data_IF_191960615477
#
_entry.id   IF_191960615477
#
_cell.length_a   1.000
_cell.length_b   1.000
_cell.length_c   1.000
_cell.angle_alpha   90.00
_cell.angle_beta   90.00
_cell.angle_gamma   90.00
#
_symmetry.space_group_name_H-M   'P 1'
#
loop_
_entity.id
_entity.type
_entity.pdbx_description
1 polymer ?
#
# COMPACT_ATOMS: atom_id res chain seq x y z
N UNK A 1 -26.41 -7.75 29.16
CA UNK A 1 -26.39 -9.02 28.96
C UNK A 1 -25.44 -9.44 27.73
N UNK A 2 -23.71 -9.60 28.19
CA UNK A 2 -22.99 -9.46 26.92
C UNK A 2 -23.28 -11.77 26.01
N UNK A 3 -23.76 -11.96 25.07
CA UNK A 3 -23.82 -13.79 24.93
C UNK A 3 -22.73 -13.59 23.83
N UNK A 4 -22.56 -15.11 24.40
CA UNK A 4 -21.46 -15.96 23.74
C UNK A 4 -21.24 -15.91 21.78
N UNK A 5 -19.76 -15.72 21.38
CA UNK A 5 -19.89 -15.91 19.94
C UNK A 5 -20.64 -16.74 19.03
N UNK A 6 -21.50 -16.61 17.92
CA UNK A 6 -22.26 -17.63 17.21
C UNK A 6 -20.90 -18.98 17.57
N UNK A 7 -21.07 -20.12 17.50
CA UNK A 7 -20.49 -21.45 17.61
C UNK A 7 -20.17 -21.63 16.56
N UNK A 8 -18.17 -21.47 16.39
CA UNK A 8 -17.31 -22.01 15.54
C UNK A 8 -17.03 -20.41 14.58
N UNK A 9 -17.41 -19.12 14.81
CA UNK A 9 -16.96 -17.94 14.36
C UNK A 9 -15.93 -17.66 14.68
N UNK A 10 -14.77 -17.25 13.71
CA UNK A 10 -13.40 -17.02 14.47
C UNK A 10 -13.55 -15.69 13.83
N UNK A 11 -13.10 -14.33 14.39
CA UNK A 11 -13.14 -13.10 14.19
C UNK A 11 -12.03 -12.95 13.18
N UNK A 12 -10.71 -13.87 13.45
CA UNK A 12 -9.53 -13.52 13.24
C UNK A 12 -9.18 -14.47 11.96
N UNK A 13 -10.07 -15.27 11.88
CA UNK A 13 -10.15 -16.16 10.45
C UNK A 13 -10.03 -15.39 9.41
N UNK A 14 -9.39 -15.46 7.80
CA UNK A 14 -9.91 -14.87 6.77
C UNK A 14 -11.33 -14.98 5.94
N UNK A 15 -11.92 -14.19 5.65
CA UNK A 15 -13.20 -14.05 5.01
C UNK A 15 -13.22 -15.35 3.75
N UNK A 16 -11.89 -15.11 3.23
CA UNK A 16 -11.95 -16.45 2.23
C UNK A 16 -10.63 -16.73 1.92
N UNK A 17 -10.64 -18.02 1.90
CA UNK A 17 -9.29 -18.89 1.13
C UNK A 17 -8.14 -17.90 0.78
N UNK A 18 -7.08 -18.02 1.82
CA UNK A 18 -5.95 -17.08 1.58
C UNK A 18 -4.83 -18.28 0.64
N UNK A 19 -5.05 -19.40 0.40
CA UNK A 19 -4.24 -20.25 -0.12
C UNK A 19 -4.54 -19.98 -1.68
N UNK A 20 -6.16 -19.58 -2.37
CA UNK A 20 -6.39 -19.06 -3.58
C UNK A 20 -6.06 -18.00 -4.12
N UNK A 21 -5.48 -17.34 -5.22
CA UNK A 21 -5.45 -16.09 -5.92
C UNK A 21 -6.68 -15.18 -5.76
N UNK A 22 -7.74 -15.62 -6.10
CA UNK A 22 -9.22 -15.43 -5.98
C UNK A 22 -9.80 -15.08 -4.51
N UNK A 23 -9.25 -15.59 -3.63
CA UNK A 23 -9.32 -15.51 -2.32
C UNK A 23 -8.52 -14.40 -1.85
N UNK A 24 -7.31 -14.48 -2.10
CA UNK A 24 -6.25 -13.15 -1.62
C UNK A 24 -6.64 -11.96 -2.39
N UNK A 25 -7.10 -12.08 -3.64
CA UNK A 25 -8.03 -10.65 -4.28
C UNK A 25 -9.26 -10.25 -3.55
N UNK A 26 -10.14 -10.88 -3.50
CA UNK A 26 -11.35 -10.68 -2.79
C UNK A 26 -10.75 -10.10 -1.26
N UNK A 27 -10.16 -10.85 -0.50
CA UNK A 27 -9.33 -10.67 0.91
C UNK A 27 -9.50 -8.65 0.77
N UNK A 28 -8.06 -8.35 -0.52
CA UNK A 28 -7.40 -6.83 -0.50
C UNK A 28 -8.46 -6.21 -0.70
N UNK A 29 -9.34 -6.51 -1.84
CA UNK A 29 -10.68 -5.63 -2.20
C UNK A 29 -11.69 -5.35 -1.44
N UNK A 30 -11.89 -6.07 -0.26
CA UNK A 30 -12.84 -5.60 0.83
C UNK A 30 -11.94 -4.70 1.88
N UNK A 31 -10.35 -4.84 2.17
CA UNK A 31 -10.03 -4.06 3.13
C UNK A 31 -9.48 -2.57 2.50
N UNK A 32 -9.56 -2.35 1.39
CA UNK A 32 -9.02 -1.38 0.62
C UNK A 32 -9.94 -1.09 -0.43
N UNK A 33 -11.92 -1.15 0.41
CA UNK A 33 -13.08 -0.68 -0.32
C UNK A 33 -12.77 0.78 0.20
N UNK A 34 -12.50 1.80 -0.82
CA UNK A 34 -13.04 3.06 -0.94
C UNK A 34 -14.16 3.88 -0.19
N UNK A 35 -14.82 2.86 0.02
CA UNK A 35 -16.26 3.77 0.77
C UNK A 35 -15.95 3.97 2.06
N UNK A 36 -14.89 2.76 2.85
CA UNK A 36 -14.75 2.95 4.47
C UNK A 36 -13.87 4.02 4.31
N UNK A 37 -13.50 5.02 4.18
CA UNK A 37 -13.14 6.45 3.61
C UNK A 37 -13.99 7.22 4.27
N UNK A 38 -15.30 7.29 4.45
CA UNK A 38 -16.69 7.50 4.28
C UNK A 38 -17.23 7.74 5.80
N UNK A 39 -16.67 6.73 6.11
CA UNK A 39 -17.40 6.10 7.82
C UNK A 39 -16.83 7.24 8.65
N UNK A 40 -17.80 7.99 10.04
CA UNK A 40 -17.30 8.02 10.68
C UNK A 40 -16.16 7.62 11.89
N UNK A 41 -15.49 8.59 12.75
CA UNK A 41 -14.70 8.02 13.37
C UNK A 41 -15.35 7.32 14.83
N UNK A 42 -16.57 7.58 14.60
CA UNK A 42 -17.49 7.25 15.84
C UNK A 42 -17.71 5.43 15.54
N UNK A 43 -18.26 5.40 14.23
CA UNK A 43 -18.34 4.32 13.85
C UNK A 43 -17.01 3.36 13.60
N UNK A 44 -16.07 3.31 12.89
CA UNK A 44 -14.70 2.73 13.30
C UNK A 44 -14.40 2.34 14.66
N UNK A 45 -14.50 2.70 15.73
CA UNK A 45 -14.73 2.58 16.88
C UNK A 45 -15.13 1.79 18.05
N UNK A 46 -16.54 1.89 17.53
CA UNK A 46 -17.32 1.14 17.51
C UNK A 46 -17.14 -0.48 16.77
N UNK A 47 -16.47 -0.03 15.45
CA UNK A 47 -16.39 -1.44 14.94
C UNK A 47 -15.36 -1.90 15.71
N UNK A 48 -14.63 -1.10 16.37
CA UNK A 48 -12.60 -1.69 16.79
C UNK A 48 -13.49 -2.19 18.14
N UNK A 49 -14.34 -1.50 19.23
CA UNK A 49 -15.02 -2.58 20.46
C UNK A 49 -15.79 -3.67 20.03
N UNK A 50 -16.43 -3.64 18.78
CA UNK A 50 -16.76 -5.06 18.71
C UNK A 50 -15.75 -6.20 18.12
N UNK A 51 -15.26 -6.05 17.48
CA UNK A 51 -13.95 -6.42 17.18
C UNK A 51 -12.72 -6.96 18.57
N UNK A 52 -12.87 -6.59 19.23
CA UNK A 52 -11.86 -6.65 20.55
C UNK A 52 -12.83 -7.53 21.50
N UNK A 53 -14.09 -7.09 21.56
CA UNK A 53 -14.63 -7.73 22.52
C UNK A 53 -14.83 -9.37 21.83
N UNK A 54 -15.54 -9.39 20.52
CA UNK A 54 -15.34 -11.13 20.16
C UNK A 54 -14.10 -11.72 20.17
N UNK A 55 -12.51 -11.06 20.25
CA UNK A 55 -11.43 -11.31 20.76
C UNK A 55 -11.79 -12.04 22.00
N UNK A 56 -12.06 -10.98 23.18
CA UNK A 56 -12.32 -11.68 24.29
C UNK A 56 -13.71 -12.48 24.13
N UNK A 57 -14.43 -12.92 23.53
CA UNK A 57 -15.43 -14.07 23.59
C UNK A 57 -16.43 -13.26 23.86
N UNK A 58 -16.81 -11.92 24.13
CA UNK A 58 -18.29 -11.82 24.04
C UNK A 58 -18.71 -10.45 22.65
N UNK A 59 -20.07 -10.94 22.71
CA UNK A 59 -20.43 -10.50 21.63
C UNK A 59 -21.85 -9.80 22.15
N UNK A 60 -22.40 -9.13 21.69
CA UNK A 60 -23.73 -8.08 21.69
C UNK A 60 -24.66 -9.30 21.45
N UNK A 61 -25.78 -9.19 22.16
CA UNK A 61 -26.66 -10.67 22.03
C UNK A 61 -27.87 -10.62 21.26
N UNK A 62 -27.89 -11.23 20.04
CA UNK A 62 -28.64 -11.20 18.44
C UNK A 62 -27.51 -10.10 17.50
N UNK A 63 -26.22 -10.35 17.52
CA UNK A 63 -25.11 -9.38 16.65
C UNK A 63 -25.31 -10.69 15.16
N UNK A 64 -25.90 -10.20 14.00
CA UNK A 64 -25.41 -11.29 13.13
C UNK A 64 -23.89 -11.55 12.70
N UNK A 65 -23.69 -12.79 12.21
CA UNK A 65 -22.50 -12.97 11.58
C UNK A 65 -21.80 -12.01 10.37
N UNK A 66 -23.04 -11.08 9.58
CA UNK A 66 -22.77 -10.33 8.23
C UNK A 66 -22.37 -8.87 9.07
N UNK A 67 -23.02 -8.65 10.29
CA UNK A 67 -22.19 -7.09 11.33
C UNK A 67 -21.25 -7.44 11.96
N UNK A 68 -20.71 -8.69 12.20
CA UNK A 68 -19.41 -8.84 12.65
C UNK A 68 -17.83 -8.44 11.54
N UNK A 69 -18.36 -9.44 10.49
CA UNK A 69 -17.88 -9.41 9.11
C UNK A 69 -17.23 -7.61 8.46
N UNK A 70 -18.28 -7.20 8.49
CA UNK A 70 -18.71 -6.04 8.38
C UNK A 70 -17.61 -5.18 9.58
N UNK A 71 -17.93 -5.18 10.90
CA UNK A 71 -17.00 -4.83 11.98
C UNK A 71 -15.37 -5.24 11.53
N UNK A 72 -15.33 -6.13 11.06
CA UNK A 72 -14.48 -6.60 10.80
C UNK A 72 -13.59 -5.98 9.56
N UNK A 73 -14.48 -5.53 8.56
CA UNK A 73 -13.45 -4.87 7.64
C UNK A 73 -13.38 -3.84 7.81
N UNK A 74 -14.27 -3.05 8.63
CA UNK A 74 -13.87 -1.54 9.50
C UNK A 74 -12.74 -1.59 9.99
N UNK A 75 -12.64 -2.51 10.58
CA UNK A 75 -11.31 -2.86 11.33
C UNK A 75 -10.07 -2.91 10.92
N UNK A 76 -10.05 -3.49 9.63
CA UNK A 76 -8.72 -3.54 8.87
C UNK A 76 -8.27 -2.73 7.70
N UNK A 77 -9.65 -2.11 7.63
CA UNK A 77 -9.18 -1.23 6.73
C UNK A 77 -8.77 0.50 7.69
N UNK A 78 -8.57 0.57 8.71
CA UNK A 78 -8.64 1.66 9.59
C UNK A 78 -7.71 1.63 10.80
N UNK A 79 -7.69 0.10 11.23
CA UNK A 79 -6.19 0.19 12.11
C UNK A 79 -5.18 -0.83 11.62
N UNK A 80 -3.88 -0.32 12.45
CA UNK A 80 -2.86 -1.02 12.02
C UNK A 80 -3.03 -2.51 12.73
N UNK A 81 -2.28 -3.82 11.41
CA UNK A 81 -2.89 -4.76 11.63
C UNK A 81 -1.66 -5.56 12.79
N UNK A 82 -0.44 -4.80 12.74
CA UNK A 82 -0.12 -5.01 13.87
C UNK A 82 0.10 -4.24 15.75
N UNK A 83 -0.13 -2.93 15.67
CA UNK A 83 -0.50 -2.10 16.77
C UNK A 83 -1.57 -1.96 17.29
N UNK A 84 -2.97 -2.33 16.38
CA UNK A 84 -4.09 -1.88 16.53
C UNK A 84 -4.44 -0.22 16.87
N UNK A 85 -3.51 0.29 16.15
CA UNK A 85 -3.80 1.88 16.45
C UNK A 85 -4.45 2.21 15.08
N UNK A 86 -5.57 3.15 15.66
CA UNK A 86 -5.66 4.09 14.15
C UNK A 86 -4.82 4.49 13.25
N UNK A 87 -5.44 4.15 12.06
CA UNK A 87 -4.71 4.96 10.44
C UNK A 87 -4.94 6.24 10.59
N UNK A 88 -4.24 7.40 10.09
CA UNK A 88 -4.56 8.68 9.64
C UNK A 88 -5.36 8.13 7.76
N UNK A 89 -6.29 8.81 8.13
CA UNK A 89 -6.92 8.80 6.63
C UNK A 89 -6.48 8.69 5.44
N UNK A 90 -5.50 9.53 5.33
CA UNK A 90 -4.78 9.59 4.10
C UNK A 90 -3.58 8.29 3.58
N UNK A 91 -2.82 8.04 4.69
CA UNK A 91 -2.62 6.46 5.24
C UNK A 91 -3.26 5.52 4.75
N UNK A 92 -4.30 5.63 4.74
CA UNK A 92 -5.33 4.14 4.99
C UNK A 92 -5.20 3.55 3.21
N UNK A 93 -4.94 2.15 3.19
CA UNK A 93 -4.96 1.66 1.87
C UNK A 93 -6.18 1.72 1.01
N UNK A 94 -7.36 2.16 1.73
CA UNK A 94 -8.85 2.45 1.41
C UNK A 94 -8.17 3.77 0.56
N UNK A 95 -7.84 4.81 0.94
CA UNK A 95 -7.50 6.42 0.56
C UNK A 95 -6.86 6.55 -0.75
N UNK A 96 -6.06 4.92 -1.04
CA UNK A 96 -4.99 5.28 -2.06
C UNK A 96 -5.58 5.17 -3.13
N UNK A 97 -6.77 4.76 -3.77
CA UNK A 97 -6.98 4.48 -4.81
C UNK A 97 -7.42 6.07 -5.24
N UNK A 98 -8.43 6.46 -4.26
CA UNK A 98 -9.10 8.10 -4.51
C UNK A 98 -8.00 8.80 -4.63
N UNK A 99 -7.42 8.92 -3.40
CA UNK A 99 -6.54 10.38 -3.22
C UNK A 99 -5.52 10.27 -4.42
N UNK A 100 -4.40 8.63 -5.26
CA UNK A 100 -3.74 8.23 -5.73
C UNK A 100 -4.41 9.20 -7.47
N UNK A 101 -5.66 8.83 -7.56
CA UNK A 101 -6.40 9.07 -9.17
C UNK A 101 -6.54 10.52 -8.57
N UNK A 102 -7.05 11.25 -7.76
CA UNK A 102 -6.98 13.08 -7.91
C UNK A 102 -5.64 13.24 -8.02
N UNK A 103 -4.54 12.85 -7.66
CA UNK A 103 -3.10 13.24 -7.74
C UNK A 103 -2.61 13.33 -9.10
N UNK A 104 -3.45 12.04 -9.75
CA UNK A 104 -2.47 11.40 -11.21
C UNK A 104 -3.50 12.66 -11.84
N UNK A 105 -4.49 12.81 -11.81
CA UNK A 105 -5.75 13.52 -12.61
C UNK A 105 -5.27 14.86 -12.53
N UNK A 106 -4.21 15.83 -10.87
CA UNK A 106 -3.69 16.86 -11.07
C UNK A 106 -2.55 16.72 -11.99
N UNK A 107 -1.71 15.74 -11.84
CA UNK A 107 -0.16 15.80 -12.45
C UNK A 107 -0.66 15.84 -14.26
N UNK A 108 -1.99 14.99 -14.37
CA UNK A 108 -2.53 14.92 -16.07
C UNK A 108 -2.85 16.58 -16.40
N UNK A 109 -3.32 17.23 -15.79
CA UNK A 109 -3.80 18.45 -15.84
C UNK A 109 -2.89 19.59 -15.95
N UNK A 110 -1.58 19.80 -14.76
CA UNK A 110 -0.90 20.41 -14.85
C UNK A 110 0.22 20.18 -15.11
N UNK A 111 0.90 19.32 -15.82
CA UNK A 111 2.32 18.74 -16.87
C UNK A 111 2.89 20.27 -17.28
N UNK A 112 2.17 20.96 -18.11
CA UNK A 112 2.51 21.77 -19.33
C UNK A 112 3.88 22.84 -18.52
N UNK A 113 3.90 23.52 -17.09
CA UNK A 113 5.05 24.16 -16.52
C UNK A 113 5.84 23.51 -15.67
N UNK A 114 7.27 23.71 -15.66
CA UNK A 114 8.08 23.14 -15.12
C UNK A 114 7.94 22.86 -13.66
N UNK A 115 7.42 24.21 -13.41
CA UNK A 115 6.82 24.41 -11.70
C UNK A 115 5.62 23.87 -11.34
N UNK A 116 5.04 23.53 -11.96
CA UNK A 116 3.49 22.69 -11.73
C UNK A 116 4.20 21.33 -11.61
N UNK A 117 5.01 20.67 -12.58
CA UNK A 117 5.33 19.05 -12.47
C UNK A 117 6.32 19.35 -11.07
N UNK A 118 6.74 20.19 -11.09
CA UNK A 118 7.62 19.87 -9.15
C UNK A 118 6.81 19.89 -8.27
N UNK A 119 5.72 20.83 -8.22
CA UNK A 119 5.14 20.71 -6.72
C UNK A 119 4.39 19.69 -7.45
N UNK A 120 3.40 19.05 -8.05
CA UNK A 120 2.58 17.83 -7.89
C UNK A 120 3.99 16.47 -7.96
N UNK A 121 4.34 16.70 -8.34
CA UNK A 121 5.21 15.16 -8.07
C UNK A 121 6.23 15.31 -6.63
N UNK A 122 6.17 16.47 -5.76
CA UNK A 122 6.91 16.59 -4.48
C UNK A 122 5.60 16.39 -3.70
N UNK A 123 4.24 16.53 -4.54
CA UNK A 123 3.20 16.15 -3.29
C UNK A 123 2.36 14.65 -4.03
N UNK A 124 2.80 14.13 -4.61
CA UNK A 124 2.90 12.18 -5.09
C UNK A 124 3.70 11.96 -4.17
N UNK A 125 4.84 12.34 -4.04
CA UNK A 125 6.02 11.86 -3.14
C UNK A 125 6.06 11.56 -1.46
N UNK A 126 5.09 12.77 -1.00
CA UNK A 126 4.57 13.02 -0.20
C UNK A 126 3.57 12.55 0.68
N UNK A 127 2.89 12.12 -0.37
CA UNK A 127 1.30 11.25 -0.50
C UNK A 127 1.81 9.49 -0.13
N UNK A 128 2.94 9.38 -1.24
CA UNK A 128 3.39 8.09 -0.99
C UNK A 128 4.28 7.80 0.07
N UNK A 129 4.85 8.75 1.06
CA UNK A 129 5.95 8.71 1.88
C UNK A 129 4.14 8.28 3.26
N UNK A 130 3.51 9.24 3.14
CA UNK A 130 2.59 8.75 4.31
C UNK A 130 1.64 7.52 4.53
N UNK A 131 1.59 6.91 2.91
CA UNK A 131 1.14 5.59 2.98
C UNK A 131 1.89 4.57 3.37
N UNK A 132 3.33 4.81 3.12
CA UNK A 132 4.75 3.71 3.32
C UNK A 132 4.66 3.74 4.93
N UNK A 133 4.46 5.10 5.47
CA UNK A 133 4.78 5.28 6.87
C UNK A 133 3.78 4.40 8.08
N UNK A 134 2.52 4.88 7.30
CA UNK A 134 1.44 3.95 8.30
C UNK A 134 1.24 2.99 7.98
N UNK A 135 1.67 2.00 6.81
CA UNK A 135 1.89 0.62 6.59
C UNK A 135 2.71 -0.10 6.84
N UNK A 136 3.87 0.61 7.19
CA UNK A 136 4.56 -0.16 7.76
C UNK A 136 4.67 -1.16 9.01
N UNK A 137 5.27 -2.21 8.84
CA UNK A 137 5.59 -3.16 9.35
C UNK A 137 6.32 -2.63 11.23
N UNK A 138 5.38 -2.78 12.35
CA UNK A 138 5.47 -2.32 13.83
C UNK A 138 6.10 -3.51 14.14
N UNK A 139 6.67 -4.51 13.20
CA UNK A 139 7.84 -5.82 14.30
C UNK A 139 9.07 -5.09 13.72
N UNK A 140 9.46 -4.27 12.87
CA UNK A 140 10.85 -3.60 11.89
C UNK A 140 10.80 -2.43 12.21
N UNK A 141 11.05 -2.06 13.17
CA UNK A 141 11.39 -0.77 13.24
C UNK A 141 12.17 -0.20 12.14
N UNK A 142 11.57 1.01 11.00
CA UNK A 142 12.27 1.46 10.40
C UNK A 142 12.77 2.82 11.23
N UNK A 143 14.03 3.69 10.98
CA UNK A 143 14.77 4.68 11.95
C UNK A 143 13.90 5.83 11.01
N UNK A 144 13.74 6.81 11.59
CA UNK A 144 13.09 8.18 11.35
C UNK A 144 14.61 8.96 9.81
N UNK A 145 15.38 8.67 10.48
CA UNK A 145 16.47 8.72 9.38
C UNK A 145 16.79 8.00 8.26
N UNK A 146 16.39 6.73 8.41
CA UNK A 146 15.66 5.69 6.92
C UNK A 146 14.52 6.60 6.49
N UNK A 147 13.95 6.54 6.78
CA UNK A 147 12.70 7.29 6.23
C UNK A 147 12.65 8.88 5.09
N UNK A 148 13.44 9.68 5.87
CA UNK A 148 13.81 11.02 5.39
C UNK A 148 15.18 10.33 4.18
N UNK A 149 15.38 9.52 4.28
CA UNK A 149 16.85 9.12 2.97
C UNK A 149 15.45 8.89 2.13
N UNK A 150 15.40 7.77 2.14
CA UNK A 150 13.72 7.32 1.22
C UNK A 150 13.25 8.36 0.56
N UNK A 151 12.69 9.16 1.70
CA UNK A 151 11.78 10.08 0.93
C UNK A 151 12.39 11.21 -0.17
N UNK A 152 13.72 11.43 0.64
CA UNK A 152 14.94 12.65 -0.18
C UNK A 152 14.92 11.79 -1.92
N UNK A 153 15.16 10.81 -1.83
CA UNK A 153 15.79 10.20 -2.87
C UNK A 153 14.76 9.91 -3.42
N UNK A 154 13.45 9.66 -3.12
CA UNK A 154 12.46 9.45 -4.01
C UNK A 154 12.09 10.75 -4.79
N UNK A 155 12.12 11.81 -3.97
CA UNK A 155 11.46 13.40 -4.51
C UNK A 155 12.41 14.04 -5.43
N UNK A 156 14.15 13.10 -5.11
CA UNK A 156 14.86 13.91 -6.28
C UNK A 156 14.54 13.46 -7.01
N UNK A 157 14.47 11.41 -7.57
CA UNK A 157 14.99 10.86 -8.27
C UNK A 157 13.48 11.22 -9.08
N UNK A 158 12.37 11.69 -9.02
CA UNK A 158 11.16 11.96 -9.41
C UNK A 158 11.33 13.11 -10.07
N UNK A 159 11.56 13.89 -9.24
CA UNK A 159 11.95 15.28 -9.98
C UNK A 159 12.64 15.35 -11.09
N UNK A 160 13.74 14.76 -11.14
CA UNK A 160 15.02 14.53 -11.82
C UNK A 160 14.37 13.95 -13.32
N UNK A 161 13.54 13.05 -12.79
CA UNK A 161 12.97 11.81 -13.74
C UNK A 161 12.25 13.06 -14.97
N UNK A 162 10.89 13.52 -13.91
CA UNK A 162 9.98 14.61 -14.38
C UNK A 162 10.15 16.18 -15.57
N UNK A 163 11.52 16.48 -14.85
CA UNK A 163 12.20 17.63 -15.54
C UNK A 163 13.15 16.88 -16.59
N UNK A 164 14.09 16.32 -16.52
CA UNK A 164 14.69 15.42 -17.62
C UNK A 164 13.48 14.85 -19.03
N UNK A 165 12.61 14.25 -18.48
CA UNK A 165 11.62 13.63 -19.72
C UNK A 165 10.66 14.89 -19.97
N UNK A 166 10.48 16.00 -19.74
CA UNK A 166 9.86 17.03 -20.43
C UNK A 166 10.70 17.91 -21.15
N UNK A 167 11.68 17.55 -20.73
CA UNK A 167 12.99 18.35 -21.61
C UNK A 167 13.34 17.58 -23.04
N UNK A 168 13.18 16.21 -22.46
CA UNK A 168 13.52 15.28 -23.60
C UNK A 168 12.07 15.34 -24.50
N UNK A 169 11.00 15.18 -24.18
CA UNK A 169 10.22 15.09 -25.45
C UNK A 169 9.72 16.42 -25.88
N UNK A 170 10.04 17.41 -25.79
CA UNK A 170 10.27 19.07 -26.58
C UNK A 170 11.36 18.49 -27.40
N UNK A 171 12.40 17.81 -27.49
CA UNK A 171 13.13 17.69 -28.37
C UNK A 171 13.13 15.90 -29.60
N UNK A 172 12.08 15.48 -29.19
CA UNK A 172 12.43 13.97 -29.48
C UNK A 172 11.10 13.87 -30.94
N UNK A 173 11.38 13.04 -31.94
CA UNK A 173 10.78 12.53 -32.89
C UNK A 173 9.45 12.29 -32.52
N UNK A 174 8.29 12.50 -33.00
CA UNK A 174 6.91 12.23 -32.36
C UNK A 174 6.86 10.60 -32.17
N UNK A 175 7.16 9.88 -32.95
CA UNK A 175 7.01 8.41 -32.52
C UNK A 175 7.84 8.01 -31.54
N UNK A 176 9.09 8.35 -31.12
CA UNK A 176 9.55 8.22 -29.84
C UNK A 176 8.98 9.18 -28.75
N UNK A 177 8.55 10.11 -28.96
CA UNK A 177 8.31 11.10 -28.07
C UNK A 177 6.80 10.10 -27.19
N UNK A 178 6.01 9.62 -27.86
CA UNK A 178 4.89 8.34 -27.33
C UNK A 178 5.50 7.31 -26.45
N UNK A 179 6.63 7.47 -26.68
CA UNK A 179 7.29 6.12 -25.16
C UNK A 179 7.75 6.69 -24.62
N UNK A 180 8.24 7.82 -24.23
CA UNK A 180 9.13 8.68 -23.30
C UNK A 180 8.49 8.67 -21.73
N UNK A 181 6.80 8.75 -21.82
CA UNK A 181 5.98 8.28 -20.14
C UNK A 181 6.52 6.73 -19.91
N UNK A 182 6.52 5.76 -20.73
CA UNK A 182 6.81 4.59 -20.61
C UNK A 182 8.05 3.88 -19.94
N UNK A 183 9.18 4.61 -20.49
CA UNK A 183 10.00 4.57 -20.36
C UNK A 183 10.85 5.22 -19.10
N UNK A 184 9.91 6.63 -18.79
CA UNK A 184 10.12 6.74 -17.45
C UNK A 184 9.40 6.49 -16.06
N UNK A 185 8.26 5.92 -16.41
CA UNK A 185 7.77 5.19 -15.56
C UNK A 185 8.71 3.54 -15.19
N UNK A 186 9.40 3.17 -16.19
CA UNK A 186 9.96 2.12 -16.01
C UNK A 186 11.48 2.43 -15.17
N UNK A 187 11.84 3.48 -16.06
CA UNK A 187 12.97 3.77 -14.90
C UNK A 187 13.16 4.11 -13.92
N UNK A 188 12.18 5.31 -13.31
CA UNK A 188 11.26 5.52 -11.93
C UNK A 188 10.90 4.24 -10.88
N UNK A 189 10.70 2.87 -11.42
CA UNK A 189 10.33 1.94 -11.09
C UNK A 189 11.58 1.21 -10.40
N UNK A 190 12.48 1.39 -11.67
CA UNK A 190 13.47 0.19 -11.12
C UNK A 190 14.57 1.01 -10.32
N UNK A 191 14.26 2.09 -9.56
CA UNK A 191 15.23 3.53 -8.47
C UNK A 191 14.29 3.25 -7.88
N UNK A 192 12.92 3.47 -7.17
CA UNK A 192 12.30 3.43 -6.51
C UNK A 192 12.16 2.06 -5.11
N UNK A 193 11.61 0.97 -6.29
CA UNK A 193 10.83 -0.23 -5.47
C UNK A 193 12.66 -1.04 -4.99
N UNK A 194 13.76 -0.68 -5.36
CA UNK A 194 14.87 -1.23 -4.55
C UNK A 194 15.30 0.18 -3.77
N UNK A 195 15.20 1.05 -3.40
CA UNK A 195 15.17 2.36 -3.07
C UNK A 195 14.17 2.03 -1.52
N UNK A 196 13.06 1.81 -1.60
CA UNK A 196 12.51 1.64 -0.82
C UNK A 196 12.05 -0.01 0.41
N UNK A 197 12.64 -0.76 -0.71
CA UNK A 197 12.99 -2.01 0.13
C UNK A 197 14.68 -2.41 0.17
N UNK A 198 15.21 -1.38 0.56
CA UNK A 198 16.99 -1.35 0.41
C UNK A 198 17.47 -2.18 1.78
N UNK A 199 16.45 -2.61 2.86
CA UNK A 199 16.73 -3.05 3.92
C UNK A 199 16.50 -4.24 3.88
N UNK A 200 15.23 -5.11 3.31
CA UNK A 200 15.37 -6.21 2.42
C UNK A 200 16.85 -6.69 1.70
N UNK A 201 17.31 -6.05 0.81
CA UNK A 201 18.46 -6.13 0.00
C UNK A 201 19.59 -6.30 0.94
N UNK A 202 19.87 -5.39 2.39
CA UNK A 202 21.07 -5.38 3.35
C UNK A 202 20.84 -6.57 4.11
N UNK A 203 19.59 -6.53 4.84
CA UNK A 203 19.77 -7.67 5.92
C UNK A 203 19.26 -8.90 5.83
N UNK A 204 18.54 -9.26 4.49
CA UNK A 204 17.59 -10.37 4.17
C UNK A 204 15.97 -10.18 4.23
N UNK A 205 15.56 -10.88 3.59
CA UNK A 205 14.30 -11.63 4.10
C UNK A 205 13.96 -12.73 4.47
N UNK A 206 13.33 -13.42 5.65
CA UNK A 206 13.22 -14.35 6.57
C UNK A 206 12.74 -15.38 5.63
N UNK A 207 13.30 -16.66 5.39
CA UNK A 207 12.75 -17.70 4.54
C UNK A 207 12.40 -18.77 5.62
N UNK A 208 11.18 -19.36 4.66
CA UNK A 208 10.46 -20.43 5.78
C UNK A 208 10.70 -21.60 5.00
N UNK A 209 10.65 -23.02 5.78
CA UNK A 209 10.37 -24.33 5.10
C UNK A 209 8.56 -24.41 4.61
N UNK A 210 8.17 -25.32 4.35
CA UNK A 210 6.97 -26.11 4.02
C UNK A 210 5.92 -25.95 5.60
N UNK A 211 6.67 -26.08 6.84
CA UNK A 211 5.92 -26.16 8.06
C UNK A 211 5.86 -24.65 8.51
N UNK A 212 5.99 -24.04 8.03
CA UNK A 212 6.31 -22.05 8.53
C UNK A 212 7.33 -21.81 9.46
N UNK A 213 8.43 -22.95 9.87
CA UNK A 213 9.59 -22.95 10.75
C UNK A 213 10.69 -21.64 9.85
N UNK A 214 11.03 -20.93 10.67
CA UNK A 214 12.16 -20.01 10.25
C UNK A 214 13.35 -20.63 9.90
N UNK A 215 14.29 -20.85 8.73
CA UNK A 215 15.32 -21.40 7.98
C UNK A 215 16.20 -20.24 8.21
N UNK A 216 16.19 -18.82 8.39
CA UNK A 216 16.99 -17.80 8.56
C UNK A 216 16.22 -16.58 7.31
N UNK A 217 17.70 -16.01 7.11
CA UNK A 217 17.70 -14.76 6.15
C UNK A 217 18.33 -14.93 5.00
N UNK A 218 17.77 -14.63 4.01
CA UNK A 218 18.06 -14.59 3.10
C UNK A 218 18.05 -13.12 1.94
N UNK A 219 19.49 -12.52 1.69
CA UNK A 219 19.32 -11.53 0.50
C UNK A 219 19.11 -11.45 -1.05
N UNK A 220 19.79 -12.97 -1.36
CA UNK A 220 19.20 -13.52 -2.87
C UNK A 220 17.46 -13.50 -2.83
N UNK A 221 16.86 -14.04 -1.36
CA UNK A 221 15.31 -14.10 -2.03
C UNK A 221 14.84 -12.80 -1.82
N UNK A 222 15.83 -11.17 -1.56
CA UNK A 222 15.19 -10.29 -1.09
C UNK A 222 14.81 -9.68 -3.06
N UNK A 223 16.26 -9.77 -3.33
CA UNK A 223 17.23 -9.29 -4.57
C UNK A 223 16.03 -10.24 -5.70
N UNK A 224 15.93 -11.20 -5.86
CA UNK A 224 14.97 -11.58 -6.66
C UNK A 224 13.74 -11.15 -6.58
N UNK A 225 12.89 -11.31 -5.34
CA UNK A 225 11.66 -10.73 -5.21
C UNK A 225 11.29 -9.30 -5.63
N UNK A 226 12.24 -8.74 -5.26
CA UNK A 226 12.54 -6.98 -5.66
C UNK A 226 12.42 -6.99 -6.98
N UNK A 227 13.63 -8.09 -7.85
CA UNK A 227 13.62 -8.06 -9.25
C UNK A 227 11.78 -7.98 -9.77
N UNK A 228 11.38 -9.13 -9.60
CA UNK A 228 10.20 -9.51 -9.67
C UNK A 228 8.94 -8.47 -9.71
N UNK A 229 9.01 -7.44 -8.90
CA UNK A 229 8.25 -6.71 -8.53
C UNK A 229 8.49 -5.65 -9.47
N UNK A 230 9.83 -5.25 -9.88
CA UNK A 230 10.11 -4.09 -11.22
C UNK A 230 9.63 -4.63 -12.12
N UNK A 231 10.21 -6.02 -12.76
CA UNK A 231 9.54 -6.55 -14.12
C UNK A 231 8.04 -6.53 -13.88
N UNK A 232 7.43 -6.89 -12.92
CA UNK A 232 5.57 -6.96 -13.22
C UNK A 232 5.07 -5.36 -13.19
N UNK A 233 5.85 -4.87 -12.01
CA UNK A 233 5.11 -3.47 -12.38
C UNK A 233 5.58 -2.13 -13.42
N UNK A 234 6.79 -2.95 -14.40
CA UNK A 234 6.83 -2.09 -15.97
C UNK A 234 5.95 -2.81 -16.56
N UNK A 235 5.74 -3.93 -16.62
CA UNK A 235 4.80 -4.70 -17.59
C UNK A 235 3.28 -4.18 -16.99
N UNK A 236 2.73 -3.97 -15.84
CA UNK A 236 1.68 -3.16 -15.94
C UNK A 236 1.60 -1.51 -15.88
N UNK A 237 2.66 -1.20 -16.60
CA UNK A 237 2.59 0.19 -17.34
C UNK A 237 2.89 0.10 -18.68
N UNK A 238 2.94 -1.11 -18.95
CA UNK A 238 3.08 -1.28 -21.09
C UNK A 238 2.08 -0.74 -21.16
N UNK A 239 1.58 0.27 -22.26
CA UNK A 239 0.80 0.59 -23.14
C UNK A 239 -0.04 -0.50 -23.55
N UNK A 240 -1.06 -1.10 -23.21
CA UNK A 240 -1.97 -2.09 -24.03
C UNK A 240 -1.98 -1.36 -25.37
N UNK A 241 -1.11 -1.80 -25.98
CA UNK A 241 -2.01 -2.06 -27.89
C UNK A 241 -3.28 -2.85 -28.15
#
# INVERSE_FOLDING_TARGET
>A
KMATVPLGFNIDAPRWDQSTFVGRLKHFLNITDPRTVLVSEEELDRAKTLVEGCRAGLVPPGSSQEQLLYAKKLYDSAFHPDSGEKMNLIGRMSFQVPGGMALTGCMLQFYRTVPAVVFWQWVNQSFNAIVNYTNRNAASPISLRQIGVAYVTATGTALATAVGLNLYTKRAPPLLARWVPFAAVAAANCVNIPMMRQQEIINGVTVTDGDNNELGHSRRAAAKGIAQVVVSRITMAAPGM
#
